data_IF_484231148044
#
_entry.id   IF_484231148044
#
_cell.length_a   1.000
_cell.length_b   1.000
_cell.length_c   1.000
_cell.angle_alpha   90.00
_cell.angle_beta   90.00
_cell.angle_gamma   90.00
#
_symmetry.space_group_name_H-M   'P 1'
#
loop_
_entity.id
_entity.type
_entity.pdbx_description
1 polymer ?
#
# COMPACT_ATOMS: atom_id res chain seq x y z
N UNK A 1 12.55 -1.14 -2.67
CA UNK A 1 11.63 -0.08 -3.16
C UNK A 1 10.74 -0.08 -1.95
N UNK A 2 10.32 0.91 -1.69
CA UNK A 2 8.86 0.96 -0.56
C UNK A 2 7.92 1.03 -0.89
N UNK A 3 7.05 0.61 0.35
CA UNK A 3 5.44 -0.48 -0.50
C UNK A 3 4.62 0.86 -1.62
N UNK A 4 4.93 2.52 -1.58
CA UNK A 4 4.47 3.09 -1.96
C UNK A 4 5.36 2.78 -3.36
N UNK A 5 6.15 2.74 -3.94
CA UNK A 5 6.51 2.35 -4.66
C UNK A 5 6.68 1.38 -6.05
N UNK A 6 6.31 0.52 -5.29
CA UNK A 6 5.65 -1.38 -5.56
C UNK A 6 3.81 -0.93 -5.68
N UNK A 7 3.69 -0.23 -4.75
CA UNK A 7 1.90 -0.44 -5.82
C UNK A 7 1.78 0.84 -6.57
N UNK A 8 2.78 1.86 -6.95
CA UNK A 8 2.22 2.58 -7.58
C UNK A 8 3.33 1.93 -9.40
N UNK A 9 4.34 1.35 -9.25
CA UNK A 9 4.46 0.76 -10.61
C UNK A 9 3.48 -0.63 -10.64
N UNK A 10 3.03 -1.49 -10.00
CA UNK A 10 1.94 -2.20 -10.40
C UNK A 10 0.70 -1.38 -11.03
N UNK A 11 0.39 -0.38 -10.55
CA UNK A 11 -0.72 0.32 -11.03
C UNK A 11 -0.38 0.68 -12.29
N UNK A 12 0.83 1.45 -12.20
CA UNK A 12 1.12 2.04 -13.74
C UNK A 12 1.01 0.86 -14.87
N UNK A 13 1.98 -0.34 -14.78
CA UNK A 13 1.76 -1.81 -15.14
C UNK A 13 0.46 -2.47 -15.53
N UNK A 14 -0.78 -2.10 -14.76
CA UNK A 14 -2.06 -2.55 -14.62
C UNK A 14 -1.94 -3.88 -14.45
N UNK A 15 -0.88 -4.14 -13.41
CA UNK A 15 -1.23 -5.37 -12.54
C UNK A 15 -2.00 -4.65 -11.47
N UNK A 16 -2.24 -3.78 -10.59
CA UNK A 16 -2.81 -3.29 -9.67
C UNK A 16 -4.11 -2.92 -10.22
N UNK A 17 -5.66 -2.81 -9.56
CA UNK A 17 -6.37 -2.05 -9.74
C UNK A 17 -6.43 -0.50 -9.89
N UNK A 18 -7.03 0.78 -9.99
CA UNK A 18 -6.83 2.03 -9.71
C UNK A 18 -8.50 2.95 -9.88
N UNK A 19 -8.81 3.03 -8.60
CA UNK A 19 -8.64 2.67 -7.44
C UNK A 19 -8.27 1.29 -7.11
N UNK A 20 -7.48 1.23 -6.05
CA UNK A 20 -7.71 -0.27 -5.58
C UNK A 20 -8.01 -0.70 -4.18
N UNK A 21 -8.27 -2.12 -4.09
CA UNK A 21 -8.54 -2.21 -2.56
C UNK A 21 -7.57 -2.60 -1.77
N UNK A 22 -7.44 -2.66 -0.76
CA UNK A 22 -6.42 -3.15 0.18
C UNK A 22 -6.24 -4.67 0.46
N UNK A 23 -7.47 -5.42 0.19
CA UNK A 23 -7.29 -6.70 -0.20
C UNK A 23 -6.84 -7.66 -1.07
N UNK A 24 -6.85 -6.37 -2.61
CA UNK A 24 -5.95 -6.91 -3.43
C UNK A 24 -4.54 -7.50 -3.04
N UNK A 25 -3.62 -6.61 -1.96
CA UNK A 25 -2.69 -6.57 -1.86
C UNK A 25 -2.56 -7.94 -1.05
N UNK A 26 -3.37 -7.90 -0.22
CA UNK A 26 -3.51 -8.77 0.90
C UNK A 26 -4.06 -10.53 0.55
N UNK A 27 -4.12 -10.62 -1.10
CA UNK A 27 -5.08 -11.64 -1.59
C UNK A 27 -3.99 -13.02 -1.25
N UNK A 28 -4.41 -14.56 -1.43
CA UNK A 28 -3.82 -15.04 -1.16
C UNK A 28 -2.88 -15.58 -2.67
N UNK A 29 -3.25 -15.22 -3.56
CA UNK A 29 -2.47 -15.27 -4.99
C UNK A 29 -0.69 -14.26 -4.85
N UNK A 30 -1.04 -13.51 -3.99
CA UNK A 30 0.15 -12.68 -3.47
C UNK A 30 0.84 -14.01 -2.21
N UNK A 31 0.25 -14.04 -1.21
CA UNK A 31 1.27 -14.86 -0.50
C UNK A 31 1.84 -15.60 -0.63
N UNK A 32 2.91 -15.48 0.10
CA UNK A 32 4.68 -15.91 0.61
C UNK A 32 4.98 -16.44 1.29
N UNK A 33 5.47 -17.58 2.27
CA UNK A 33 6.38 -17.64 3.31
C UNK A 33 7.55 -17.62 3.07
N UNK A 34 7.94 -16.58 3.68
CA UNK A 34 9.68 -16.48 3.73
C UNK A 34 10.54 -16.53 4.95
N UNK A 35 11.64 -16.75 4.93
CA UNK A 35 12.80 -17.42 5.86
C UNK A 35 12.96 -15.85 6.81
N UNK A 36 12.43 -16.08 7.98
CA UNK A 36 13.09 -14.48 8.54
C UNK A 36 13.49 -15.11 9.85
N UNK A 37 14.99 -14.88 10.48
CA UNK A 37 16.03 -15.95 10.92
C UNK A 37 15.25 -17.26 10.65
N UNK A 38 15.46 -17.83 12.10
CA UNK A 38 15.29 -19.56 12.32
C UNK A 38 13.46 -19.86 12.06
N UNK A 39 12.37 -18.72 11.40
CA UNK A 39 11.13 -18.83 11.02
C UNK A 39 10.77 -18.81 9.87
N UNK A 40 9.79 -19.25 9.19
CA UNK A 40 9.10 -18.86 8.37
C UNK A 40 7.64 -17.90 8.56
N UNK A 41 8.05 -16.62 7.75
CA UNK A 41 6.90 -15.43 8.55
C UNK A 41 5.76 -15.64 6.98
N UNK A 42 4.48 -15.16 7.06
CA UNK A 42 4.04 -15.27 5.81
C UNK A 42 3.98 -13.91 5.45
N UNK A 43 3.96 -13.58 4.25
CA UNK A 43 4.47 -12.21 3.98
C UNK A 43 3.44 -12.23 2.27
N UNK A 44 3.48 -10.52 1.64
CA UNK A 44 2.59 -10.65 0.40
C UNK A 44 3.65 -9.50 -0.42
N UNK A 45 3.77 -10.64 -1.63
CA UNK A 45 4.61 -10.03 -2.95
C UNK A 45 3.65 -8.80 -3.30
N UNK A 46 4.12 -7.46 -3.50
CA UNK A 46 3.82 -6.67 -4.26
C UNK A 46 5.04 -6.10 -4.96
N UNK A 47 4.72 -5.74 -6.22
CA UNK A 47 6.31 -5.73 -6.59
C UNK A 47 6.94 -6.64 -6.97
N UNK A 48 8.23 -6.26 -6.78
CA UNK A 48 9.51 -7.11 -6.49
C UNK A 48 9.39 -7.22 -4.83
N UNK A 49 8.50 -6.76 -4.14
CA UNK A 49 9.28 -6.73 -2.39
C UNK A 49 8.14 -7.53 -1.89
N UNK A 50 8.42 -7.92 -0.78
CA UNK A 50 7.66 -8.47 0.33
C UNK A 50 6.76 -7.95 1.77
N UNK A 51 6.22 -7.59 1.83
CA UNK A 51 5.55 -6.81 3.03
C UNK A 51 4.44 -7.56 4.23
N UNK A 52 4.68 -7.44 5.42
CA UNK A 52 4.01 -8.65 6.45
C UNK A 52 2.64 -7.91 6.34
N UNK A 53 1.16 -8.55 6.30
CA UNK A 53 -0.18 -7.88 5.90
C UNK A 53 -0.42 -6.78 7.00
N UNK A 54 0.27 -6.65 8.15
CA UNK A 54 -0.14 -5.67 9.38
C UNK A 54 0.40 -4.40 9.00
N UNK A 55 1.74 -4.51 7.98
CA UNK A 55 2.57 -3.62 7.56
C UNK A 55 1.61 -2.58 6.47
N UNK A 56 1.19 -3.51 5.42
CA UNK A 56 0.88 -2.95 4.37
C UNK A 56 -0.40 -1.98 4.41
N UNK A 57 -1.63 -2.64 5.54
CA UNK A 57 -2.99 -1.83 5.46
C UNK A 57 -2.45 -0.19 6.38
N UNK A 58 -1.49 -0.27 7.60
CA UNK A 58 -1.23 0.56 8.46
C UNK A 58 -0.50 1.46 7.85
N UNK A 59 0.94 1.17 6.13
CA UNK A 59 1.39 2.28 5.83
C UNK A 59 0.53 2.56 4.68
N UNK A 60 -0.13 2.56 4.09
CA UNK A 60 -0.98 2.93 3.24
C UNK A 60 -1.78 3.76 4.20
N UNK A 61 -2.55 3.77 5.09
CA UNK A 61 -3.63 4.47 5.58
C UNK A 61 -2.77 5.38 6.42
N UNK A 62 -1.36 5.56 6.90
CA UNK A 62 -0.65 6.47 7.83
C UNK A 62 -0.27 7.82 6.80
N UNK A 63 -0.29 7.14 4.85
CA UNK A 63 0.54 7.75 4.26
C UNK A 63 -0.76 8.38 3.01
N UNK A 64 -1.90 8.41 3.52
CA UNK A 64 -2.92 8.47 2.90
C UNK A 64 -3.69 10.01 3.52
N UNK A 65 -4.32 10.65 2.28
CA UNK A 65 -5.50 11.81 3.07
C UNK A 65 -6.70 11.37 2.63
N UNK A 66 -7.99 11.57 3.23
CA UNK A 66 -8.94 11.15 2.90
C UNK A 66 -9.41 11.94 1.95
N UNK A 67 -10.50 11.58 0.45
CA UNK A 67 -10.30 12.14 -0.13
C UNK A 67 -11.78 12.64 -0.33
N UNK A 68 -12.73 12.29 1.11
CA UNK A 68 -14.20 13.16 1.25
C UNK A 68 -13.97 14.22 2.40
N UNK A 69 -13.08 13.94 3.28
CA UNK A 69 -13.03 14.62 4.71
C UNK A 69 -11.95 15.98 4.69
N UNK A 70 -10.76 15.36 3.45
CA UNK A 70 -9.55 16.19 3.89
C UNK A 70 -8.46 15.56 4.52
N UNK A 71 -8.94 15.11 5.89
CA UNK A 71 -8.63 14.38 6.96
C UNK A 71 -6.82 13.77 6.67
N UNK A 72 -5.94 13.79 7.09
CA UNK A 72 -4.59 13.31 7.07
C UNK A 72 -4.48 11.92 7.75
N UNK A 73 -3.95 11.14 7.29
CA UNK A 73 -3.34 9.84 7.95
C UNK A 73 -1.89 10.61 9.04
N UNK A 74 -1.51 9.73 9.66
CA UNK A 74 -0.91 10.34 10.93
C UNK A 74 0.18 10.64 10.23
N UNK A 75 0.86 9.78 9.38
CA UNK A 75 2.69 10.46 8.66
C UNK A 75 2.44 11.90 8.08
N UNK A 76 1.24 11.59 7.09
CA UNK A 76 0.80 13.23 6.81
C UNK A 76 0.59 13.77 7.34
N UNK A 77 -0.31 14.08 8.82
CA UNK A 77 -0.21 14.95 9.39
C UNK A 77 0.58 15.62 10.26
N UNK A 78 1.94 15.10 10.22
CA UNK A 78 2.77 14.88 10.80
C UNK A 78 4.16 15.46 9.57
N UNK A 79 3.57 16.35 8.64
CA UNK A 79 4.30 16.40 7.44
C UNK A 79 4.96 15.82 6.16
N UNK A 80 4.54 14.67 6.37
CA UNK A 80 5.02 13.61 5.12
C UNK A 80 4.38 13.88 3.73
N UNK A 81 4.68 13.86 2.61
CA UNK A 81 3.79 13.85 1.21
C UNK A 81 2.72 12.44 1.29
N UNK A 82 1.93 13.31 1.04
CA UNK A 82 0.25 12.66 0.58
C UNK A 82 0.87 11.25 -0.70
N UNK A 83 0.85 10.18 -0.38
CA UNK A 83 1.13 9.12 -1.00
C UNK A 83 0.11 8.56 -1.84
N UNK A 84 -1.18 8.26 -0.72
CA UNK A 84 -2.48 7.80 -1.35
C UNK A 84 -3.69 9.04 -1.05
N UNK A 85 -5.36 8.76 -1.52
CA UNK A 85 -5.85 9.07 -1.48
C UNK A 85 -6.85 8.42 -1.24
N UNK A 86 -7.50 8.20 0.10
CA UNK A 86 -8.53 7.21 0.30
C UNK A 86 -9.97 7.50 -0.18
N UNK A 87 -10.29 6.63 -0.93
CA UNK A 87 -11.56 6.85 -1.84
C UNK A 87 -12.94 6.34 -1.03
N UNK A 88 -13.36 5.29 -0.35
CA UNK A 88 -14.11 5.25 0.70
C UNK A 88 -12.78 3.76 1.74
N UNK A 89 -13.93 3.47 2.64
CA UNK A 89 -13.21 2.58 3.56
C UNK A 89 -12.15 1.61 3.05
N UNK A 90 -11.05 1.08 3.11
CA UNK A 90 -10.12 -0.26 2.19
C UNK A 90 -9.74 0.22 0.77
N UNK A 91 -9.91 1.22 0.43
CA UNK A 91 -10.08 1.37 -1.34
C UNK A 91 -9.19 2.98 -1.29
N UNK A 92 -8.20 2.81 -2.21
CA UNK A 92 -7.21 3.86 -2.01
C UNK A 92 -6.58 4.01 -3.61
N UNK A 93 -6.52 5.37 -4.08
CA UNK A 93 -6.06 5.72 -5.36
C UNK A 93 -4.45 6.03 -4.65
N UNK A 94 -3.35 5.68 -5.73
CA UNK A 94 -2.07 5.82 -5.54
C UNK A 94 -1.74 7.32 -6.09
N UNK A 95 -1.16 8.06 -5.27
CA UNK A 95 -1.30 9.57 -5.65
C UNK A 95 0.40 9.67 -6.75
N UNK A 96 0.26 10.15 -7.93
CA UNK A 96 1.48 9.97 -8.71
C UNK A 96 2.44 11.01 -8.17
N UNK A 97 3.71 10.89 -8.38
CA UNK A 97 4.58 11.73 -8.36
C UNK A 97 4.79 12.89 -9.10
N UNK A 98 4.14 14.32 -9.12
CA UNK A 98 4.21 15.38 -10.29
C UNK A 98 5.34 15.30 -10.51
N UNK A 99 5.83 15.53 -11.60
CA UNK A 99 7.22 15.44 -12.45
C UNK A 99 7.76 16.54 -12.37
#
# INVERSE_FOLDING_TARGET
MTLYESILLETRNGALSNPFEVQELTSEQRRVMRPEGKALVEKYRIGFEFFKKSAIGTTIANNAQDGKTGADGFSVGKGAKVQYMRVKPGVYTVMGIEE
#
